data_IF_832272085734
#
_entry.id   IF_832272085734
#
_cell.length_a   1.000
_cell.length_b   1.000
_cell.length_c   1.000
_cell.angle_alpha   90.00
_cell.angle_beta   90.00
_cell.angle_gamma   90.00
#
_symmetry.space_group_name_H-M   'P 1'
#
loop_
_entity.id
_entity.type
_entity.pdbx_description
1 polymer ?
#
# COMPACT_ATOMS: atom_id res chain seq x y z
N UNK A 1 -2.62 19.67 2.07
CA UNK A 1 -2.93 19.34 2.90
C UNK A 1 -2.49 17.77 3.24
N UNK A 2 -2.10 17.52 4.49
CA UNK A 2 -1.88 15.99 5.06
C UNK A 2 -3.62 15.21 5.09
N UNK A 3 -3.74 13.94 4.69
CA UNK A 3 -4.61 12.80 4.67
C UNK A 3 -4.11 11.35 5.06
N UNK A 4 -5.02 11.06 5.79
CA UNK A 4 -4.73 9.32 5.67
C UNK A 4 -5.85 8.57 5.02
N UNK A 5 -5.60 7.65 4.28
CA UNK A 5 -6.29 6.70 3.47
C UNK A 5 -6.09 5.28 4.33
N UNK A 6 -7.63 5.03 5.12
CA UNK A 6 -7.78 3.58 5.05
C UNK A 6 -7.63 2.73 4.03
N UNK A 7 -7.48 1.43 3.92
CA UNK A 7 -7.76 0.19 3.55
C UNK A 7 -9.14 0.31 2.56
N UNK A 8 -10.36 1.10 3.29
CA UNK A 8 -11.66 0.70 2.90
C UNK A 8 -11.80 1.49 1.71
N UNK A 9 -10.75 2.89 1.67
CA UNK A 9 -10.84 4.07 0.83
C UNK A 9 -11.18 5.08 1.65
N UNK A 10 -11.55 4.77 3.12
CA UNK A 10 -11.54 6.09 3.20
C UNK A 10 -10.97 7.31 4.08
N UNK A 11 -11.07 8.15 3.56
CA UNK A 11 -10.19 9.63 3.75
C UNK A 11 -10.09 10.19 5.13
N UNK A 12 -9.32 10.49 5.64
CA UNK A 12 -9.23 11.14 7.07
C UNK A 12 -8.88 12.78 6.72
N UNK A 13 -8.83 13.65 6.82
CA UNK A 13 -8.05 15.04 6.33
C UNK A 13 -7.83 15.31 7.70
N UNK A 14 -6.17 16.00 7.49
CA UNK A 14 -5.59 16.22 8.79
C UNK A 14 -5.41 17.35 8.62
N UNK A 15 -6.19 18.75 9.62
CA UNK A 15 -5.99 19.83 9.79
C UNK A 15 -3.88 20.24 9.99
N UNK A 16 -3.96 21.40 9.77
CA UNK A 16 -2.40 22.17 9.88
C UNK A 16 -2.74 22.48 11.74
N UNK A 17 -1.68 22.30 12.43
CA UNK A 17 -1.47 22.79 13.63
C UNK A 17 -2.69 21.85 14.80
N UNK A 18 -3.50 20.74 14.28
CA UNK A 18 -4.11 19.75 15.18
C UNK A 18 -3.56 18.55 15.17
N UNK A 19 -3.38 17.67 16.34
CA UNK A 19 -2.94 16.29 16.47
C UNK A 19 -4.16 15.34 16.64
N UNK A 20 -4.26 14.18 15.95
CA UNK A 20 -5.13 13.30 15.68
C UNK A 20 -4.68 11.88 16.77
N UNK A 21 -5.23 11.81 17.85
CA UNK A 21 -5.26 10.10 18.63
C UNK A 21 -5.94 9.10 17.54
N UNK A 22 -5.19 7.93 17.44
CA UNK A 22 -5.45 6.66 16.54
C UNK A 22 -5.27 5.79 18.03
N UNK A 23 -6.47 5.01 17.97
CA UNK A 23 -6.82 3.77 18.90
C UNK A 23 -8.01 3.58 18.98
N UNK A 24 -8.25 2.21 19.80
CA UNK A 24 -10.07 1.64 20.15
C UNK A 24 -10.74 2.31 21.13
N UNK A 25 -9.60 3.16 21.87
CA UNK A 25 -10.74 4.05 22.67
C UNK A 25 -11.78 5.20 22.24
N UNK A 26 -12.99 5.10 22.49
CA UNK A 26 -14.07 6.10 21.73
C UNK A 26 -13.86 7.59 22.31
N UNK A 27 -12.61 7.88 23.03
CA UNK A 27 -12.11 9.24 23.10
C UNK A 27 -10.84 9.53 21.85
N UNK A 28 -10.60 8.47 20.88
CA UNK A 28 -9.86 8.38 19.72
C UNK A 28 -10.66 9.62 18.85
N UNK A 29 -9.68 10.54 18.79
CA UNK A 29 -10.20 11.46 16.78
C UNK A 29 -10.66 10.22 15.89
N UNK A 30 -9.30 8.78 15.96
CA UNK A 30 -9.88 8.07 14.95
C UNK A 30 -10.20 6.87 15.27
N UNK A 31 -11.28 6.27 15.69
CA UNK A 31 -11.25 5.09 16.40
C UNK A 31 -11.15 3.73 15.67
N UNK A 32 -10.31 2.90 16.03
CA UNK A 32 -9.97 1.79 15.24
C UNK A 32 -10.65 0.65 16.08
N UNK A 33 -11.81 -0.60 15.34
CA UNK A 33 -12.51 -1.25 15.99
C UNK A 33 -11.38 -2.62 15.71
N UNK A 34 -10.46 -2.78 16.64
CA UNK A 34 -9.46 -3.69 16.54
C UNK A 34 -8.75 -4.03 18.00
N UNK A 35 -8.63 -5.27 18.63
CA UNK A 35 -8.06 -5.76 19.61
C UNK A 35 -6.87 -5.67 19.85
N UNK A 36 -6.27 -5.63 18.47
CA UNK A 36 -5.02 -5.62 18.72
C UNK A 36 -4.44 -3.84 18.87
N UNK A 37 -5.00 -3.10 18.87
CA UNK A 37 -4.93 -1.34 19.45
C UNK A 37 -5.26 -1.25 20.52
N UNK A 38 -4.30 -0.71 20.96
CA UNK A 38 -4.32 -0.11 22.43
C UNK A 38 -5.48 1.02 22.41
N UNK A 39 -6.12 1.51 24.02
CA UNK A 39 -6.81 2.06 23.67
C UNK A 39 -6.97 3.92 22.86
N UNK A 40 -5.03 4.70 23.30
CA UNK A 40 -4.73 5.75 22.68
C UNK A 40 -3.33 4.88 21.82
N UNK A 41 -3.16 4.28 20.90
CA UNK A 41 -2.05 3.38 20.50
C UNK A 41 -1.17 4.42 19.58
N UNK A 42 -1.49 5.44 18.56
CA UNK A 42 -0.53 6.61 18.45
C UNK A 42 -1.21 7.79 17.98
N UNK A 43 -0.63 8.88 17.67
CA UNK A 43 -0.95 10.11 17.26
C UNK A 43 -0.02 11.21 16.28
N UNK A 44 -0.99 11.56 15.41
CA UNK A 44 -0.29 12.01 14.55
C UNK A 44 -0.49 13.54 14.43
N UNK A 45 0.74 13.84 14.65
CA UNK A 45 1.04 15.78 14.80
C UNK A 45 1.15 16.57 13.94
N UNK A 46 0.17 17.11 13.34
CA UNK A 46 0.33 17.58 11.50
C UNK A 46 0.87 19.34 11.92
N UNK A 47 1.84 19.72 11.56
CA UNK A 47 2.84 20.85 11.63
C UNK A 47 1.58 21.68 11.34
N UNK A 48 1.65 23.26 11.89
CA UNK A 48 1.04 24.37 11.97
C UNK A 48 0.74 24.68 10.61
N UNK A 49 1.60 25.01 9.89
CA UNK A 49 1.60 25.15 7.92
C UNK A 49 0.83 24.52 7.54
N UNK A 50 -0.22 23.03 7.90
CA UNK A 50 -0.69 22.16 7.17
C UNK A 50 0.55 21.32 5.88
N UNK A 51 1.39 21.59 6.10
CA UNK A 51 2.67 20.71 4.75
C UNK A 51 3.35 19.68 5.67
N UNK A 52 3.11 19.44 6.65
CA UNK A 52 4.37 18.05 7.44
C UNK A 52 3.21 17.50 8.28
N UNK A 53 4.14 16.18 8.50
CA UNK A 53 2.93 15.80 9.70
C UNK A 53 4.12 14.68 10.20
N UNK A 54 3.98 14.27 11.76
CA UNK A 54 5.04 13.00 12.49
C UNK A 54 3.91 12.11 12.98
N UNK A 55 4.59 10.64 12.75
CA UNK A 55 4.11 9.64 13.57
C UNK A 55 4.00 9.71 14.55
N UNK A 56 4.10 9.42 15.80
CA UNK A 56 4.50 8.91 17.30
C UNK A 56 3.32 8.02 18.28
N UNK A 57 4.18 7.02 18.77
CA UNK A 57 3.85 5.60 19.19
C UNK A 57 3.19 6.41 20.98
N UNK A 58 2.32 5.93 21.76
CA UNK A 58 1.81 6.28 22.60
C UNK A 58 2.06 5.02 23.72
N UNK A 59 2.88 4.76 23.70
CA UNK A 59 3.23 3.02 24.50
C UNK A 59 2.73 2.24 24.18
N UNK A 60 2.40 2.11 22.97
CA UNK A 60 1.09 0.91 22.48
C UNK A 60 2.08 -0.23 22.67
N UNK A 61 0.96 -1.77 23.01
CA UNK A 61 1.07 -3.02 23.61
C UNK A 61 2.02 -3.54 22.59
N UNK A 62 1.46 -3.34 21.06
CA UNK A 62 1.98 -4.37 19.93
C UNK A 62 2.80 -3.58 19.09
N UNK A 63 3.34 -1.90 19.50
CA UNK A 63 3.93 -1.11 18.36
C UNK A 63 3.04 -0.29 17.49
N UNK A 64 3.59 0.40 16.70
CA UNK A 64 3.40 1.39 15.81
C UNK A 64 4.24 1.12 14.84
N UNK A 65 4.21 0.99 13.18
CA UNK A 65 4.99 0.51 12.25
C UNK A 65 4.46 1.66 11.43
N UNK A 66 5.89 2.11 10.76
CA UNK A 66 6.41 3.05 9.34
C UNK A 66 7.04 2.48 8.27
N UNK A 67 6.59 2.48 7.72
CA UNK A 67 6.77 1.60 6.17
C UNK A 67 7.36 0.05 6.39
N UNK A 68 6.54 -0.28 7.28
CA UNK A 68 7.18 -1.74 7.71
C UNK A 68 7.97 -1.90 8.89
N UNK A 69 8.66 -0.68 9.45
CA UNK A 69 9.69 -0.79 10.76
C UNK A 69 8.47 -0.03 11.89
N UNK A 70 9.46 -0.49 12.97
CA UNK A 70 9.10 -0.55 13.95
C UNK A 70 9.68 1.09 14.52
N UNK A 71 8.50 1.91 14.36
CA UNK A 71 8.01 3.27 15.19
C UNK A 71 8.28 3.81 16.61
N UNK A 72 9.70 3.61 17.07
CA UNK A 72 9.54 4.29 18.76
C UNK A 72 9.68 5.38 19.15
N UNK A 73 10.15 5.93 18.10
CA UNK A 73 10.08 7.65 18.48
C UNK A 73 9.45 8.13 17.91
N UNK A 74 9.33 9.55 17.98
CA UNK A 74 7.95 10.46 16.80
C UNK A 74 9.02 10.38 15.54
N UNK A 75 8.38 10.40 14.23
CA UNK A 75 8.70 9.98 13.15
C UNK A 75 8.24 11.19 11.83
N UNK A 76 9.03 11.22 11.60
CA UNK A 76 8.17 12.27 9.94
C UNK A 76 7.68 11.79 9.24
N UNK A 77 6.37 11.67 8.71
CA UNK A 77 5.64 11.46 7.79
C UNK A 77 6.01 11.79 5.93
N UNK A 78 6.11 10.81 5.20
CA UNK A 78 6.56 11.40 3.94
C UNK A 78 4.73 10.85 3.27
N UNK A 79 4.73 11.72 1.95
CA UNK A 79 3.72 11.39 1.04
C UNK A 79 4.55 9.45 0.30
N UNK A 80 3.32 8.74 0.78
CA UNK A 80 3.76 7.34 0.13
C UNK A 80 3.09 6.48 1.61
N UNK A 81 4.12 7.47 2.98
CA UNK A 81 4.42 6.31 3.91
C UNK A 81 2.76 5.67 4.44
N UNK A 82 3.27 4.50 4.34
CA UNK A 82 2.19 3.34 5.51
C UNK A 82 2.28 3.34 6.43
N UNK A 83 1.35 3.74 7.55
CA UNK A 83 1.21 3.45 8.89
C UNK A 83 0.45 2.16 9.24
N UNK A 84 0.90 1.30 10.34
CA UNK A 84 -0.26 0.25 10.55
C UNK A 84 0.27 0.44 12.22
N UNK A 85 -1.11 0.54 12.99
CA UNK A 85 -1.60 0.52 14.38
C UNK A 85 -2.46 -0.18 14.39
N UNK A 86 -1.91 -1.61 15.31
CA UNK A 86 -2.51 -2.86 15.48
C UNK A 86 -2.54 -3.77 13.98
N UNK A 87 -3.70 -4.45 13.53
CA UNK A 87 -3.83 -4.84 12.22
C UNK A 87 -4.19 -3.43 11.36
N UNK A 88 -4.74 -2.27 11.88
CA UNK A 88 -5.41 -1.22 11.36
C UNK A 88 -4.11 -0.71 9.78
N UNK A 89 -4.34 -0.51 8.79
CA UNK A 89 -3.10 0.55 7.45
C UNK A 89 -3.80 1.49 7.03
N UNK A 90 -2.95 2.15 7.29
CA UNK A 90 -3.22 3.61 6.62
C UNK A 90 -2.33 4.46 5.89
N UNK A 91 -2.78 4.96 4.54
CA UNK A 91 -1.55 5.40 3.53
C UNK A 91 -2.24 7.09 3.85
N UNK A 92 -0.63 7.73 3.95
CA UNK A 92 -0.49 9.37 4.23
C UNK A 92 -0.70 9.86 3.01
N UNK A 93 -1.00 10.31 2.52
CA UNK A 93 -1.20 11.71 0.73
C UNK A 93 -1.29 13.24 1.94
N UNK A 94 0.05 13.77 1.20
CA UNK A 94 -0.29 15.10 1.14
C UNK A 94 -1.04 15.12 -0.08
N UNK A 95 -1.68 16.71 -0.23
CA UNK A 95 -2.11 17.20 -1.59
C UNK A 95 -1.05 17.76 -1.70
N UNK A 96 -0.07 18.15 -2.69
CA UNK A 96 0.25 18.71 -3.87
C UNK A 96 -1.07 19.93 -4.22
N UNK A 97 -0.85 21.37 -3.34
CA UNK A 97 -1.60 22.47 -3.85
C UNK A 97 -1.38 22.60 -5.16
N UNK A 98 -2.20 23.04 -6.38
CA UNK A 98 -1.81 23.26 -7.71
C UNK A 98 -0.47 24.00 -7.96
N UNK A 99 -0.62 25.08 -6.83
CA UNK A 99 1.01 26.23 -7.03
C UNK A 99 2.21 25.23 -7.13
N UNK A 100 2.07 24.08 -6.88
CA UNK A 100 3.97 23.09 -6.73
C UNK A 100 4.17 22.70 -8.02
N UNK A 101 2.71 22.51 -8.64
CA UNK A 101 3.21 21.26 -10.17
C UNK A 101 3.36 22.17 -11.11
N UNK A 102 3.95 23.80 -11.29
CA UNK A 102 5.03 24.49 -12.21
C UNK A 102 6.29 24.66 -11.82
N UNK A 103 6.77 23.92 -10.48
CA UNK A 103 8.15 24.13 -10.20
C UNK A 103 8.48 22.55 -11.10
N UNK A 104 7.55 21.36 -10.81
CA UNK A 104 8.44 20.02 -11.51
C UNK A 104 8.66 19.87 -12.63
N UNK A 105 7.76 20.73 -13.92
CA UNK A 105 7.54 20.37 -14.99
C UNK A 105 8.95 20.69 -16.03
N UNK A 106 9.79 20.90 -15.25
CA UNK A 106 11.73 21.19 -15.70
C UNK A 106 12.53 20.03 -16.27
N UNK A 107 11.92 19.04 -15.26
CA UNK A 107 12.50 17.29 -15.36
C UNK A 107 11.89 16.74 -16.26
N UNK A 108 12.75 17.02 -17.66
CA UNK A 108 12.57 14.94 -18.49
C UNK A 108 13.35 14.39 -17.73
N UNK A 109 12.89 13.55 -17.12
CA UNK A 109 13.14 12.25 -16.69
C UNK A 109 12.97 11.24 -17.50
N UNK A 110 13.94 10.49 -18.33
CA UNK A 110 13.85 9.25 -18.64
C UNK A 110 13.30 7.72 -17.99
N UNK A 111 12.09 7.81 -17.61
CA UNK A 111 11.98 7.06 -16.57
C UNK A 111 11.72 5.48 -17.41
N UNK A 112 13.53 4.76 -17.24
CA UNK A 112 13.34 3.37 -17.39
C UNK A 112 12.92 3.15 -16.50
N UNK A 113 12.06 1.88 -16.63
CA UNK A 113 10.50 1.06 -16.30
C UNK A 113 11.45 0.29 -14.57
N UNK A 114 13.15 0.08 -14.40
CA UNK A 114 13.86 -0.21 -13.50
C UNK A 114 13.61 0.66 -12.59
N UNK A 115 14.08 2.01 -12.66
CA UNK A 115 13.57 3.01 -12.02
C UNK A 115 12.81 3.43 -11.47
N UNK A 116 11.20 3.08 -11.76
CA UNK A 116 10.25 2.82 -11.04
C UNK A 116 9.89 2.16 -10.16
N UNK A 117 10.13 1.00 -10.42
CA UNK A 117 10.45 -0.36 -9.83
C UNK A 117 10.88 -0.22 -8.04
N UNK A 118 12.27 0.41 -8.39
CA UNK A 118 12.41 0.60 -6.96
C UNK A 118 11.80 1.86 -6.14
N UNK A 119 11.22 3.12 -6.86
CA UNK A 119 10.74 3.93 -6.27
C UNK A 119 9.40 3.40 -5.75
N UNK A 120 8.95 2.19 -6.14
CA UNK A 120 7.28 1.55 -5.59
C UNK A 120 7.58 1.14 -4.40
N UNK A 121 7.33 1.90 -3.64
CA UNK A 121 7.65 1.74 -2.26
C UNK A 121 6.05 1.28 -1.46
N UNK A 122 4.88 1.59 -2.17
CA UNK A 122 3.56 1.50 -1.66
C UNK A 122 2.86 2.32 -2.08
N UNK A 123 1.19 2.16 -2.34
CA UNK A 123 0.13 3.52 -2.88
C UNK A 123 -1.12 2.50 -2.50
N UNK A 124 -2.06 3.68 -3.02
CA UNK A 124 -3.84 2.91 -3.30
C UNK A 124 -3.46 2.43 -4.15
N UNK A 125 -4.03 0.90 -3.94
CA UNK A 125 -4.48 -0.09 -5.35
C UNK A 125 -5.51 0.04 -5.96
N UNK A 126 -6.39 0.57 -5.60
CA UNK A 126 -7.78 1.38 -6.30
C UNK A 126 -7.19 2.10 -7.32
N UNK A 127 -6.03 3.52 -7.37
CA UNK A 127 -5.61 4.52 -8.09
C UNK A 127 -4.42 3.76 -9.24
N UNK A 128 -4.15 2.72 -9.31
CA UNK A 128 -3.02 2.09 -10.16
C UNK A 128 -4.09 0.73 -10.44
N UNK A 129 -4.49 -0.16 -9.92
CA UNK A 129 -4.88 -1.22 -10.13
C UNK A 129 -3.72 -2.75 -10.59
N UNK A 130 -4.44 -3.80 -10.33
CA UNK A 130 -3.30 -4.74 -10.15
C UNK A 130 -2.38 -5.00 -11.53
N UNK A 131 -2.51 -4.89 -13.01
CA UNK A 131 -2.26 -5.16 -13.86
C UNK A 131 -1.12 -4.01 -14.28
N UNK A 132 -1.28 -2.90 -13.97
CA UNK A 132 -0.06 -1.75 -14.25
C UNK A 132 0.76 -2.39 -13.14
N UNK A 133 0.75 -2.60 -11.63
CA UNK A 133 1.92 -2.57 -11.04
C UNK A 133 2.46 -4.15 -11.58
N UNK A 134 1.85 -4.70 -12.04
CA UNK A 134 2.38 -6.32 -12.64
C UNK A 134 3.40 -6.32 -13.66
N UNK A 135 2.82 -5.82 -14.78
CA UNK A 135 3.96 -5.41 -15.61
C UNK A 135 4.66 -4.58 -15.24
N UNK A 136 5.10 -3.65 -14.33
CA UNK A 136 6.25 -2.98 -14.15
C UNK A 136 6.99 -4.09 -13.06
N UNK A 137 6.48 -4.88 -12.27
CA UNK A 137 7.53 -6.27 -11.40
C UNK A 137 7.94 -6.96 -12.47
N UNK A 138 7.07 -8.00 -13.45
CA UNK A 138 7.67 -8.24 -14.37
C UNK A 138 8.71 -7.71 -15.00
N UNK A 139 8.27 -6.84 -15.37
CA UNK A 139 9.36 -5.94 -16.38
C UNK A 139 10.95 -5.78 -15.62
N UNK A 140 10.76 -5.32 -14.01
CA UNK A 140 12.22 -4.98 -13.44
C UNK A 140 13.00 -6.50 -13.18
N UNK A 141 12.52 -7.52 -13.51
CA UNK A 141 12.61 -8.94 -12.97
C UNK A 141 13.53 -9.92 -11.76
N UNK A 142 12.94 -8.60 -11.02
CA UNK A 142 13.61 -8.45 -9.50
C UNK A 142 13.07 -9.71 -8.83
N UNK A 143 13.13 -10.76 -7.67
CA UNK A 143 12.64 -11.38 -6.86
C UNK A 143 11.63 -10.10 -5.64
N UNK A 144 10.42 -10.25 -5.61
CA UNK A 144 9.49 -8.86 -5.30
C UNK A 144 8.62 -10.09 -4.59
N UNK A 145 8.07 -9.39 -3.55
CA UNK A 145 6.50 -9.92 -2.75
C UNK A 145 5.72 -8.59 -3.03
N UNK A 146 4.69 -8.62 -4.08
CA UNK A 146 3.38 -7.45 -3.86
C UNK A 146 2.73 -8.11 -2.70
N UNK A 147 2.55 -7.14 -1.95
CA UNK A 147 1.57 -7.08 -0.49
C UNK A 147 0.58 -6.40 -1.37
N UNK A 148 -0.74 -6.26 -0.58
CA UNK A 148 -2.25 -5.81 -1.08
C UNK A 148 -2.96 -6.00 0.26
N UNK A 149 -2.74 -4.99 1.05
CA UNK A 149 -4.18 -5.16 2.33
C UNK A 149 -5.16 -4.65 1.54
N UNK A 150 -6.18 -5.75 1.92
CA UNK A 150 -8.30 -5.11 1.33
C UNK A 150 -8.73 -5.29 2.97
N UNK A 151 -10.04 -4.92 2.35
CA UNK A 151 -10.76 -4.80 3.70
C UNK A 151 -11.24 -6.46 4.35
N UNK A 152 -10.70 -7.15 3.63
CA UNK A 152 -11.16 -9.03 3.70
C UNK A 152 -9.97 -9.37 4.34
N UNK A 153 -8.43 -8.62 4.37
CA UNK A 153 -7.85 -9.66 4.78
C UNK A 153 -6.32 -9.00 3.79
N UNK A 154 -5.05 -9.27 3.98
CA UNK A 154 -4.20 -9.40 3.61
C UNK A 154 -4.07 -10.19 2.06
N UNK A 155 -3.62 -9.81 1.09
CA UNK A 155 -2.96 -10.57 -0.29
C UNK A 155 -2.13 -10.51 -0.88
N UNK A 156 -1.05 -11.72 -1.32
CA UNK A 156 0.17 -11.57 -1.53
C UNK A 156 0.58 -11.53 -3.00
N UNK A 157 1.12 -11.59 -3.87
CA UNK A 157 1.80 -12.01 -5.11
C UNK A 157 3.07 -11.88 -5.28
N UNK A 158 3.98 -12.84 -5.36
CA UNK A 158 5.50 -13.49 -5.62
C UNK A 158 5.90 -13.36 -6.96
N UNK A 159 6.82 -12.45 -7.38
CA UNK A 159 7.28 -12.79 -8.86
C UNK A 159 9.09 -12.77 -8.24
N UNK A 160 9.65 -13.69 -9.43
CA UNK A 160 11.02 -13.97 -9.66
C UNK A 160 11.53 -13.92 -10.43
N UNK A 161 12.47 -13.29 -11.49
CA UNK A 161 13.08 -13.49 -12.61
C UNK A 161 11.65 -12.91 -14.26
N UNK A 162 11.17 -12.15 -13.44
CA UNK A 162 10.07 -11.81 -14.24
C UNK A 162 8.51 -13.15 -14.81
N UNK A 163 8.27 -13.71 -13.84
CA UNK A 163 7.59 -14.70 -13.50
C UNK A 163 6.92 -14.50 -12.38
N UNK A 164 5.46 -14.70 -12.19
CA UNK A 164 4.26 -14.70 -11.24
C UNK A 164 4.42 -15.91 -10.97
N UNK A 165 5.21 -16.50 -9.54
CA UNK A 165 5.40 -17.41 -9.11
C UNK A 165 4.26 -17.92 -8.36
N UNK A 166 3.74 -17.09 -7.14
CA UNK A 166 2.50 -17.14 -6.51
C UNK A 166 1.62 -16.40 -6.52
N UNK A 167 0.32 -16.37 -5.76
CA UNK A 167 -0.42 -15.76 -5.73
C UNK A 167 -1.70 -16.33 -4.22
N UNK A 168 -1.95 -15.44 -3.39
CA UNK A 168 -3.11 -15.80 -2.55
C UNK A 168 -3.95 -14.63 -2.25
N UNK A 169 -5.01 -14.44 -2.14
CA UNK A 169 -6.10 -13.22 -2.01
C UNK A 169 -7.14 -14.20 -1.49
N UNK A 170 -7.48 -14.51 -0.14
CA UNK A 170 -8.85 -14.26 0.81
C UNK A 170 -9.03 -15.94 0.32
N UNK A 171 -8.02 -16.19 0.24
CA UNK A 171 -7.98 -17.84 0.76
C UNK A 171 -8.20 -18.68 -0.92
N UNK A 172 -7.75 -17.79 -1.68
CA UNK A 172 -8.15 -18.36 -3.26
C UNK A 172 -6.22 -18.18 -3.24
N UNK A 173 -5.77 -19.03 -4.16
CA UNK A 173 -4.60 -19.04 -5.18
C UNK A 173 -4.40 -18.75 -6.40
N UNK A 174 -3.64 -18.90 -7.30
CA UNK A 174 -2.65 -18.85 -8.46
C UNK A 174 -3.96 -17.58 -9.42
N UNK A 175 -4.24 -18.22 -9.89
CA UNK A 175 -5.20 -17.64 -11.23
C UNK A 175 -6.22 -16.40 -10.35
N UNK A 176 -6.62 -17.36 -9.92
CA UNK A 176 -8.47 -16.58 -9.20
C UNK A 176 -8.12 -15.91 -7.88
N UNK A 177 -6.60 -15.69 -7.43
CA UNK A 177 -6.58 -14.78 -6.45
C UNK A 177 -6.45 -13.91 -7.03
N UNK A 178 -5.59 -13.62 -8.58
CA UNK A 178 -4.90 -12.69 -9.09
C UNK A 178 -6.11 -11.87 -9.67
N UNK A 179 -7.41 -12.50 -10.25
CA UNK A 179 -9.04 -12.17 -10.72
C UNK A 179 -9.69 -11.58 -9.40
N UNK A 180 -9.64 -11.71 -8.46
CA UNK A 180 -9.91 -11.47 -7.43
C UNK A 180 -9.38 -10.21 -6.65
N UNK A 181 -7.85 -10.17 -6.69
CA UNK A 181 -7.01 -8.85 -6.48
C UNK A 181 -7.74 -8.18 -7.49
N UNK A 182 -7.80 -8.49 -8.83
CA UNK A 182 -7.76 -7.04 -10.01
C UNK A 182 -9.29 -6.32 -9.85
N UNK A 183 -10.24 -7.00 -9.15
CA UNK A 183 -11.53 -6.77 -8.95
C UNK A 183 -11.62 -5.62 -7.82
N UNK A 184 -10.50 -5.54 -6.82
CA UNK A 184 -10.88 -5.25 -5.54
C UNK A 184 -10.87 -3.71 -6.00
N UNK A 185 -11.93 -2.70 -5.58
CA UNK A 185 -12.09 -1.55 -5.97
C UNK A 185 -11.55 -0.53 -4.80
N UNK A 186 -10.57 -0.74 -3.65
CA UNK A 186 -9.84 -0.43 -2.58
C UNK A 186 -8.58 -1.10 -2.51
N UNK A 187 -7.67 -0.59 -1.28
CA UNK A 187 -6.58 -1.41 -1.11
C UNK A 187 -5.34 -0.57 -0.63
N UNK A 188 -4.26 -1.12 -0.18
CA UNK A 188 -2.93 -0.23 0.02
C UNK A 188 -2.49 -1.74 -0.49
N UNK A 189 -1.23 -1.12 -1.09
CA UNK A 189 -0.15 -1.87 -1.74
C UNK A 189 1.30 -2.15 -1.59
N UNK A 190 1.89 -2.51 -1.18
CA UNK A 190 3.20 -2.22 -0.90
C UNK A 190 4.08 -3.43 -1.44
N UNK A 191 5.95 -3.36 -1.78
CA UNK A 191 6.43 -4.05 -2.39
C UNK A 191 7.51 -4.41 -1.39
N UNK A 192 7.63 -5.67 -0.99
CA UNK A 192 8.93 -6.31 -0.27
C UNK A 192 10.00 -7.03 -0.67
N UNK A 193 11.50 -6.93 -1.13
CA UNK A 193 12.16 -7.82 -2.07
C UNK A 193 12.66 -9.17 -1.36
N UNK A 194 12.21 -10.29 -1.56
CA UNK A 194 12.53 -11.29 -0.97
C UNK A 194 14.07 -11.54 -1.16
N UNK A 195 14.45 -11.31 0.17
CA UNK A 195 15.73 -11.80 0.51
C UNK A 195 16.05 -13.08 0.05
N UNK A 196 15.33 -13.92 0.56
CA UNK A 196 15.65 -15.49 0.53
C UNK A 196 15.24 -16.26 -0.48
N UNK A 197 15.72 -17.76 -0.88
CA UNK A 197 15.12 -18.58 -1.68
C UNK A 197 14.40 -19.53 -1.09
N UNK A 198 13.42 -18.62 0.30
CA UNK A 198 12.40 -19.71 0.28
C UNK A 198 11.66 -20.36 -1.02
N UNK A 199 11.56 -21.80 -1.52
CA UNK A 199 11.10 -22.27 -1.94
C UNK A 199 9.58 -22.64 -2.14
N UNK A 200 9.03 -21.29 -2.01
CA UNK A 200 7.26 -21.42 -2.02
C UNK A 200 7.04 -22.44 -3.33
N UNK A 201 6.32 -23.26 -3.22
CA UNK A 201 5.62 -24.11 -3.84
C UNK A 201 5.12 -23.45 -5.11
N UNK A 202 5.33 -23.34 -6.41
CA UNK A 202 4.86 -22.71 -7.47
C UNK A 202 3.48 -22.92 -8.09
N UNK A 203 2.51 -22.01 -7.32
CA UNK A 203 1.23 -22.31 -7.76
C UNK A 203 -0.01 -21.35 -8.40
N UNK A 204 1.04 -20.74 -9.65
CA UNK A 204 0.98 -20.27 -10.87
C UNK A 204 1.94 -21.18 -11.83
N UNK A 205 1.26 -21.48 -13.07
CA UNK A 205 1.78 -22.59 -13.96
C UNK A 205 2.21 -21.92 -15.44
N UNK A 206 1.29 -21.10 -15.41
CA UNK A 206 1.34 -20.03 -16.83
C UNK A 206 2.37 -19.38 -17.20
N UNK A 207 2.61 -19.64 -18.49
CA UNK A 207 3.54 -17.92 -18.44
C UNK A 207 3.38 -17.30 -17.97
N UNK A 208 4.06 -15.88 -17.78
CA UNK A 208 3.66 -14.64 -17.62
C UNK A 208 2.58 -13.93 -18.68
N UNK A 209 3.39 -13.89 -20.36
CA UNK A 209 2.55 -13.17 -21.12
C UNK A 209 1.35 -14.01 -21.45
N UNK A 210 0.81 -15.23 -21.53
CA UNK A 210 -0.47 -15.93 -21.36
C UNK A 210 -1.03 -15.49 -20.19
N UNK A 211 -0.53 -15.36 -18.76
CA UNK A 211 -1.24 -14.86 -17.44
C UNK A 211 -1.77 -13.20 -18.03
N UNK A 212 -0.85 -12.34 -18.27
CA UNK A 212 -1.23 -10.79 -18.29
C UNK A 212 -2.91 -10.77 -19.55
N UNK A 213 -2.59 -11.50 -20.77
CA UNK A 213 -3.40 -11.94 -21.76
C UNK A 213 -4.82 -12.11 -21.07
N UNK A 214 -5.08 -13.22 -20.35
CA UNK A 214 -6.09 -13.76 -19.93
C UNK A 214 -6.58 -12.83 -19.01
N UNK A 215 -5.51 -12.26 -17.85
CA UNK A 215 -5.84 -10.97 -16.69
C UNK A 215 -6.63 -10.04 -17.52
N UNK A 216 -6.30 -9.38 -18.58
CA UNK A 216 -6.94 -8.54 -19.01
C UNK A 216 -8.26 -8.60 -19.53
N UNK A 217 -8.13 -10.10 -20.16
CA UNK A 217 -9.76 -10.46 -20.64
C UNK A 217 -10.73 -10.54 -19.79
N UNK A 218 -10.23 -10.83 -18.56
CA UNK A 218 -11.13 -11.42 -17.24
C UNK A 218 -11.56 -10.11 -16.62
N UNK A 219 -10.50 -9.60 -16.60
CA UNK A 219 -10.49 -7.88 -15.89
C UNK A 219 -11.44 -6.69 -16.65
N UNK A 220 -11.67 -7.04 -18.19
CA UNK A 220 -11.85 -6.04 -18.93
C UNK A 220 -13.69 -5.87 -18.68
N UNK A 221 -14.18 -4.78 -18.35
CA UNK A 221 -15.81 -4.41 -18.25
C UNK A 221 -16.45 -4.91 -19.41
N UNK A 222 -16.23 -4.88 -20.35
CA UNK A 222 -16.43 -4.81 -21.57
C UNK A 222 -16.55 -6.42 -21.82
N UNK A 223 -16.65 -7.30 -21.11
CA UNK A 223 -16.68 -8.93 -21.30
C UNK A 223 -17.63 -9.53 -20.90
N UNK A 224 -18.22 -8.65 -19.88
CA UNK A 224 -19.67 -9.43 -19.05
C UNK A 224 -20.49 -8.90 -19.91
N UNK A 225 -20.97 -10.03 -20.74
CA UNK A 225 -22.17 -9.78 -21.27
C UNK A 225 -23.08 -11.12 -21.43
#
# INVERSE_FOLDING_TARGET
MPSLISVAGNRIALRGGQTYVLGRGRDCDIILDDLACSRRHARVLVHPNGRGAALEDMQSRNGTFLNGQLSLERAPLADGSRICVGGSVFLVRFREDEEDIERAETGTRSLDATDLVADLEGGEFASVGLLPILELLIASRRAVALHVALPEGESTVELREGEVRRAECGGLEGFNALIRLGRAKSGIFWVVECTEESECERNVTDTTARLLVELKRCLDPATSR
#
